data_IF_600223124853
#
_entry.id   IF_600223124853
#
_cell.length_a   1.000
_cell.length_b   1.000
_cell.length_c   1.000
_cell.angle_alpha   90.00
_cell.angle_beta   90.00
_cell.angle_gamma   90.00
#
_symmetry.space_group_name_H-M   'P 1'
#
loop_
_entity.id
_entity.type
_entity.pdbx_description
1 polymer ?
#
# COMPACT_ATOMS: atom_id res chain seq x y z
N UNK A 1 -1.92 21.05 7.38
CA UNK A 1 -3.15 21.58 7.26
C UNK A 1 -3.60 21.27 5.90
N UNK A 2 -2.98 21.23 4.77
CA UNK A 2 -3.60 21.44 3.80
C UNK A 2 -4.63 20.10 3.35
N UNK A 3 -3.95 18.75 3.58
CA UNK A 3 -4.94 17.77 2.95
C UNK A 3 -6.17 17.75 4.26
N UNK A 4 -6.37 17.58 5.04
CA UNK A 4 -7.37 17.78 6.02
C UNK A 4 -8.74 18.71 5.64
N UNK A 5 -8.24 19.95 5.07
CA UNK A 5 -8.94 21.03 4.79
C UNK A 5 -9.47 20.86 3.37
N UNK A 6 -8.88 20.68 2.65
CA UNK A 6 -9.38 19.79 1.15
C UNK A 6 -10.48 19.10 0.96
N UNK A 7 -9.64 17.69 2.49
CA UNK A 7 -11.03 16.60 2.55
C UNK A 7 -12.03 16.93 2.97
N UNK A 8 -11.60 18.01 3.66
CA UNK A 8 -13.60 18.50 4.70
C UNK A 8 -14.20 19.39 3.64
N UNK A 9 -13.53 20.09 2.92
CA UNK A 9 -14.42 20.99 1.49
C UNK A 9 -14.81 19.67 0.35
N UNK A 10 -14.00 19.18 0.25
CA UNK A 10 -14.76 18.41 -0.96
C UNK A 10 -15.78 17.18 -0.31
N UNK A 11 -15.60 17.06 0.88
CA UNK A 11 -16.43 16.30 1.81
C UNK A 11 -17.96 17.04 1.90
N UNK A 12 -17.86 18.06 2.34
CA UNK A 12 -19.08 19.00 2.58
C UNK A 12 -19.56 19.34 1.08
N UNK A 13 -18.79 19.39 0.47
CA UNK A 13 -19.26 20.08 -1.27
C UNK A 13 -20.37 18.63 -2.08
N UNK A 14 -19.83 17.32 -2.05
CA UNK A 14 -20.26 16.71 -2.35
C UNK A 14 -21.88 16.21 -1.49
N UNK A 15 -21.52 16.11 -0.11
CA UNK A 15 -22.77 16.29 0.55
C UNK A 15 -23.64 17.08 0.27
N UNK A 16 -23.71 18.75 -0.36
CA UNK A 16 -24.32 19.27 -0.55
C UNK A 16 -24.69 19.13 -1.84
N UNK A 17 -24.30 18.79 -2.74
CA UNK A 17 -24.59 18.18 -4.02
C UNK A 17 -25.45 17.43 -3.57
N UNK A 18 -24.95 16.39 -3.10
CA UNK A 18 -25.98 15.10 -2.83
C UNK A 18 -27.39 15.40 -2.39
N UNK A 19 -27.50 15.90 -1.05
CA UNK A 19 -28.71 16.48 -0.38
C UNK A 19 -29.43 17.61 -1.58
N UNK A 20 -28.93 18.68 -2.66
CA UNK A 20 -29.82 19.39 -3.51
C UNK A 20 -30.32 18.25 -4.48
N UNK A 21 -29.64 17.10 -4.62
CA UNK A 21 -29.94 16.00 -5.78
C UNK A 21 -31.03 15.19 -5.47
N UNK A 22 -31.48 14.92 -4.07
CA UNK A 22 -32.26 14.36 -3.74
C UNK A 22 -31.34 12.92 -3.27
N UNK A 23 -30.26 12.86 -3.11
CA UNK A 23 -29.98 11.46 -3.22
C UNK A 23 -29.68 10.85 -1.66
N UNK A 24 -29.90 11.99 -0.60
CA UNK A 24 -29.96 11.82 0.75
C UNK A 24 -31.22 11.32 1.72
N UNK A 25 -32.35 12.07 0.66
CA UNK A 25 -33.36 12.03 1.10
C UNK A 25 -33.83 10.49 0.63
N UNK A 26 -33.39 10.13 -0.64
CA UNK A 26 -33.91 9.10 -1.29
C UNK A 26 -32.99 7.64 -0.32
N UNK A 27 -31.79 8.05 0.56
CA UNK A 27 -31.26 7.57 1.01
C UNK A 27 -31.99 6.78 2.20
N UNK A 28 -32.34 8.15 3.02
CA UNK A 28 -32.96 8.29 4.29
C UNK A 28 -34.48 7.32 4.14
N UNK A 29 -35.16 7.59 3.08
CA UNK A 29 -36.27 7.09 2.67
C UNK A 29 -36.18 5.59 2.38
N UNK A 30 -35.29 4.98 1.95
CA UNK A 30 -35.00 3.71 1.37
C UNK A 30 -35.85 3.33 -0.09
N UNK A 31 -35.50 4.48 -0.82
CA UNK A 31 -36.74 4.33 -2.02
C UNK A 31 -35.61 3.85 -3.28
N UNK A 32 -34.33 4.08 -2.94
CA UNK A 32 -32.70 3.55 -4.10
C UNK A 32 -32.72 1.92 -3.49
N UNK A 33 -32.60 1.25 -4.75
CA UNK A 33 -31.80 0.16 -4.32
C UNK A 33 -31.15 -0.34 -3.38
N UNK A 34 -30.64 -0.58 -2.54
CA UNK A 34 -29.84 -0.97 -1.32
C UNK A 34 -28.35 -0.50 -1.58
N UNK A 35 -28.36 -0.54 -2.83
CA UNK A 35 -26.84 -0.80 -3.67
C UNK A 35 -26.27 0.55 -4.18
N UNK A 36 -27.74 1.17 -4.59
CA UNK A 36 -27.08 2.66 -5.02
C UNK A 36 -27.00 3.91 -3.84
N UNK A 37 -27.73 3.48 -2.95
CA UNK A 37 -27.64 4.02 -1.45
C UNK A 37 -26.57 3.10 -0.81
N UNK A 38 -25.70 2.65 -1.14
CA UNK A 38 -24.53 1.79 -0.39
C UNK A 38 -23.36 2.77 -1.35
N UNK A 39 -23.38 2.74 -2.65
CA UNK A 39 -22.58 3.64 -3.47
C UNK A 39 -22.53 4.93 -2.94
N UNK A 40 -23.30 5.85 -3.23
CA UNK A 40 -23.25 7.29 -2.74
C UNK A 40 -22.63 7.86 -1.35
N UNK A 41 -23.17 6.71 -0.67
CA UNK A 41 -22.12 6.66 0.82
C UNK A 41 -20.63 6.45 0.73
N UNK A 42 -20.27 5.58 -0.06
CA UNK A 42 -19.28 5.24 -0.33
C UNK A 42 -18.02 6.12 -0.95
N UNK A 43 -18.81 6.90 -1.76
CA UNK A 43 -18.53 7.87 -2.49
C UNK A 43 -18.10 9.12 -1.80
N UNK A 44 -19.17 9.44 -0.80
CA UNK A 44 -19.32 10.25 -0.05
C UNK A 44 -17.58 9.84 1.13
N UNK A 45 -17.72 9.11 1.69
CA UNK A 45 -16.58 8.80 2.24
C UNK A 45 -14.77 8.48 1.71
N UNK A 46 -15.28 7.94 0.36
CA UNK A 46 -13.72 8.01 -0.65
C UNK A 46 -13.21 9.39 -0.63
N UNK A 47 -13.90 10.25 -1.17
CA UNK A 47 -13.98 11.74 -1.40
C UNK A 47 -13.19 12.29 -0.46
N UNK A 48 -13.37 12.45 0.67
CA UNK A 48 -13.00 12.91 1.82
C UNK A 48 -11.59 12.00 2.38
N UNK A 49 -11.72 10.75 2.36
CA UNK A 49 -10.64 10.05 2.85
C UNK A 49 -9.38 10.32 1.64
N UNK A 50 -9.64 10.09 0.39
CA UNK A 50 -8.42 10.31 -0.78
C UNK A 50 -7.62 11.33 -0.23
N UNK A 51 -8.07 12.45 -0.24
CA UNK A 51 -7.00 13.69 -0.21
C UNK A 51 -6.31 13.75 1.00
N UNK A 52 -6.88 13.33 2.26
CA UNK A 52 -5.79 12.77 3.61
C UNK A 52 -5.12 12.08 3.28
N UNK A 53 -5.41 10.72 3.03
CA UNK A 53 -4.51 9.37 2.75
C UNK A 53 -3.47 9.88 1.59
N UNK A 54 -3.44 10.72 0.39
CA UNK A 54 -2.69 11.39 -0.43
C UNK A 54 -1.79 11.97 0.42
N UNK A 55 -2.34 13.21 1.09
CA UNK A 55 -1.49 13.61 2.06
C UNK A 55 -0.54 13.23 3.46
N UNK A 56 -1.09 12.10 3.92
CA UNK A 56 -0.29 11.25 4.73
C UNK A 56 0.78 10.71 3.95
N UNK A 57 0.32 9.80 3.18
CA UNK A 57 1.62 9.23 2.19
C UNK A 57 3.21 10.15 1.71
N UNK A 58 2.01 11.23 1.20
CA UNK A 58 4.01 12.16 1.29
C UNK A 58 4.32 12.84 2.44
N UNK A 59 3.37 13.12 3.33
CA UNK A 59 4.36 13.67 4.57
C UNK A 59 5.03 12.47 5.14
N UNK A 60 4.45 11.43 5.29
CA UNK A 60 5.24 10.23 5.90
C UNK A 60 6.63 9.75 5.03
N UNK A 61 6.56 10.06 3.34
CA UNK A 61 7.62 9.42 2.70
C UNK A 61 8.52 9.96 2.84
N UNK A 62 8.46 11.56 2.78
CA UNK A 62 9.10 12.51 3.44
C UNK A 62 9.74 12.58 4.50
N UNK A 63 9.13 12.30 5.58
CA UNK A 63 9.70 12.05 6.86
C UNK A 63 10.87 11.03 6.53
N UNK A 64 10.04 9.39 6.37
CA UNK A 64 11.30 8.66 6.15
C UNK A 64 12.58 8.90 5.28
N UNK A 65 12.35 9.44 4.39
CA UNK A 65 13.50 9.97 3.43
C UNK A 65 14.38 10.92 4.16
N UNK A 66 13.89 12.07 5.57
CA UNK A 66 15.10 12.67 5.74
C UNK A 66 15.54 11.54 7.20
N UNK A 67 14.58 10.93 8.02
CA UNK A 67 15.34 10.20 8.89
C UNK A 67 16.57 9.28 8.21
N UNK A 68 16.56 8.91 6.83
CA UNK A 68 17.25 7.46 6.07
C UNK A 68 18.50 8.59 5.93
N UNK A 69 18.26 9.64 5.29
CA UNK A 69 19.23 10.46 4.90
C UNK A 69 20.23 10.62 6.11
N UNK A 70 19.45 11.45 7.45
CA UNK A 70 20.60 11.57 8.60
C UNK A 70 21.01 10.55 9.35
N UNK A 71 20.38 9.23 9.41
CA UNK A 71 21.01 8.50 9.67
C UNK A 71 22.36 7.48 9.00
N UNK A 72 22.43 8.15 7.68
CA UNK A 72 23.33 7.16 6.57
C UNK A 72 24.38 8.69 6.00
N UNK A 73 23.82 9.90 6.54
CA UNK A 73 24.75 11.01 6.01
C UNK A 73 24.59 11.43 4.78
N UNK A 74 23.48 10.74 3.44
CA UNK A 74 23.27 10.68 2.27
C UNK A 74 23.17 12.36 1.80
N UNK A 75 23.88 12.74 0.50
CA UNK A 75 23.93 14.46 0.30
C UNK A 75 22.35 14.36 -0.40
N UNK A 76 22.10 13.35 -0.89
CA UNK A 76 21.09 13.39 -1.97
C UNK A 76 20.09 14.36 -1.65
N UNK A 77 19.05 15.01 -2.70
CA UNK A 77 18.05 15.71 -3.08
C UNK A 77 16.41 14.60 -2.24
N UNK A 78 15.73 15.09 -2.02
CA UNK A 78 14.20 14.34 -1.70
C UNK A 78 13.73 13.97 -2.43
N UNK A 79 13.75 13.34 -4.24
CA UNK A 79 13.05 13.76 -5.31
C UNK A 79 11.16 13.37 -4.64
N UNK A 80 11.03 14.64 -4.78
CA UNK A 80 9.45 14.12 -5.27
C UNK A 80 9.13 14.35 -6.43
N UNK A 81 7.68 13.34 -6.91
CA UNK A 81 7.41 12.90 -8.16
C UNK A 81 7.13 14.58 -8.69
N UNK A 82 7.12 15.03 -10.08
CA UNK A 82 7.05 16.30 -10.42
C UNK A 82 5.03 15.99 -10.61
N UNK A 83 5.04 17.69 -10.46
CA UNK A 83 3.13 17.55 -10.53
C UNK A 83 2.92 17.16 -11.62
N UNK A 84 3.72 17.30 -12.85
CA UNK A 84 2.91 16.56 -14.26
C UNK A 84 2.93 15.08 -14.08
N UNK A 85 3.84 14.70 -13.84
CA UNK A 85 3.63 12.95 -13.28
C UNK A 85 2.57 12.50 -12.65
N UNK A 86 2.53 13.27 -11.45
CA UNK A 86 1.06 13.19 -10.66
C UNK A 86 -0.35 13.32 -11.59
N UNK A 87 -0.35 14.30 -12.28
CA UNK A 87 -1.43 14.90 -13.35
C UNK A 87 -1.28 13.35 -14.45
N UNK A 88 -0.47 13.02 -15.08
CA UNK A 88 -0.58 11.84 -16.08
C UNK A 88 -0.96 10.93 -15.28
N UNK A 89 -0.61 10.19 -13.90
CA UNK A 89 -0.96 9.37 -13.27
C UNK A 89 -2.56 9.23 -12.70
N UNK A 90 -2.88 10.51 -12.38
CA UNK A 90 -4.48 10.81 -12.43
C UNK A 90 -5.14 10.62 -13.33
N UNK A 91 -4.83 11.14 -14.65
CA UNK A 91 -5.47 10.80 -16.04
C UNK A 91 -5.71 9.13 -16.09
N UNK A 92 -4.41 8.66 -16.42
CA UNK A 92 -4.71 6.88 -16.15
C UNK A 92 -5.26 6.41 -15.34
N UNK A 93 -5.14 6.55 -13.57
CA UNK A 93 -6.56 6.15 -12.71
C UNK A 93 -7.75 6.50 -13.56
N UNK A 94 -7.39 7.33 -14.01
CA UNK A 94 -9.34 7.93 -13.91
C UNK A 94 -9.69 6.87 -15.45
N UNK A 95 -9.06 7.23 -16.20
CA UNK A 95 -8.99 5.82 -17.51
C UNK A 95 -8.91 4.24 -17.17
N UNK A 96 -8.14 4.16 -15.71
CA UNK A 96 -8.61 2.32 -15.79
C UNK A 96 -10.01 2.17 -14.84
N UNK A 97 -10.06 3.58 -14.18
CA UNK A 97 -11.21 3.27 -13.29
C UNK A 97 -12.75 3.01 -14.54
N UNK A 98 -12.74 3.80 -15.62
CA UNK A 98 -13.55 3.89 -16.16
C UNK A 98 -13.95 2.76 -16.56
N UNK A 99 -12.74 2.33 -17.40
CA UNK A 99 -12.31 0.74 -17.96
C UNK A 99 -13.65 -0.55 -17.05
N UNK A 100 -12.82 -0.17 -15.57
CA UNK A 100 -13.10 -0.93 -15.10
C UNK A 100 -14.74 -1.19 -14.79
N UNK A 101 -15.47 0.23 -14.86
CA UNK A 101 -16.88 0.66 -14.99
C UNK A 101 -17.38 -0.05 -16.18
N UNK A 102 -16.69 0.01 -17.93
CA UNK A 102 -17.18 -0.38 -18.72
C UNK A 102 -17.66 -1.72 -18.95
N UNK A 103 -16.51 -2.75 -18.01
CA UNK A 103 -16.80 -3.94 -18.44
C UNK A 103 -17.62 -4.28 -17.51
N UNK A 104 -18.50 -3.70 -16.51
CA UNK A 104 -19.80 -4.22 -16.13
C UNK A 104 -21.27 -4.37 -17.45
N UNK A 105 -21.27 -5.83 -17.82
CA UNK A 105 -22.64 -5.55 -18.75
C UNK A 105 -23.80 -5.13 -18.53
N UNK A 106 -24.27 -4.02 -18.68
CA UNK A 106 -25.94 -3.14 -18.65
C UNK A 106 -25.73 -3.32 -19.79
N UNK A 107 -27.37 -3.58 -20.54
CA UNK A 107 -27.70 -3.22 -21.69
C UNK A 107 -28.01 -1.95 -21.75
N UNK A 108 -28.25 -1.44 -20.52
CA UNK A 108 -28.94 -0.20 -20.45
C UNK A 108 -27.94 1.30 -20.12
N UNK A 109 -26.58 0.64 -20.16
CA UNK A 109 -25.51 1.39 -19.55
C UNK A 109 -25.70 2.96 -20.33
N UNK A 110 -26.35 3.71 -19.22
CA UNK A 110 -26.79 5.22 -19.08
C UNK A 110 -25.13 5.61 -19.88
N UNK A 111 -24.21 5.53 -19.14
CA UNK A 111 -22.49 6.13 -19.58
C UNK A 111 -22.49 6.59 -20.47
N UNK A 112 -22.55 5.89 -21.61
CA UNK A 112 -22.64 6.18 -23.03
C UNK A 112 -23.63 7.56 -23.75
N UNK A 113 -24.81 7.81 -23.06
CA UNK A 113 -25.62 8.71 -23.15
C UNK A 113 -26.27 9.52 -22.57
N UNK A 114 -24.86 11.03 -22.37
CA UNK A 114 -25.21 11.33 -21.61
C UNK A 114 -26.27 12.83 -21.56
N UNK A 115 -26.83 13.07 -22.78
CA UNK A 115 -28.12 13.53 -23.04
C UNK A 115 -29.52 12.97 -22.03
N UNK A 116 -29.22 11.63 -21.44
CA UNK A 116 -30.31 10.88 -20.95
C UNK A 116 -30.29 10.52 -19.09
N UNK A 117 -28.56 11.70 -18.94
CA UNK A 117 -28.60 11.78 -17.64
C UNK A 117 -29.61 12.79 -16.84
N UNK A 118 -30.40 11.86 -15.92
CA UNK A 118 -30.55 12.81 -14.83
C UNK A 118 -29.66 13.28 -13.95
N UNK A 119 -29.83 14.00 -13.22
CA UNK A 119 -29.23 15.01 -12.09
C UNK A 119 -27.93 14.32 -11.33
N UNK A 120 -28.89 13.10 -10.59
CA UNK A 120 -28.45 12.20 -9.50
C UNK A 120 -27.49 11.63 -10.39
N UNK A 121 -27.61 10.76 -11.25
CA UNK A 121 -26.54 10.22 -12.33
C UNK A 121 -25.78 10.58 -12.62
N UNK A 122 -25.55 12.23 -13.08
CA UNK A 122 -24.84 12.57 -13.40
C UNK A 122 -23.55 13.58 -12.57
N UNK A 123 -24.14 13.61 -10.96
CA UNK A 123 -23.18 13.66 -9.75
C UNK A 123 -22.75 12.51 -9.52
N UNK A 124 -22.70 11.53 -9.70
CA UNK A 124 -22.28 9.72 -9.50
C UNK A 124 -21.53 9.63 -9.98
N UNK A 125 -21.50 10.48 -11.76
CA UNK A 125 -20.27 9.87 -12.99
C UNK A 125 -18.87 11.01 -12.37
N UNK A 126 -19.54 12.29 -12.09
CA UNK A 126 -18.56 13.46 -11.65
C UNK A 126 -17.96 12.62 -10.44
N UNK A 127 -18.49 11.85 -9.36
CA UNK A 127 -17.98 11.51 -7.97
C UNK A 127 -17.31 10.06 -8.31
N UNK A 128 -17.23 9.41 -9.34
CA UNK A 128 -16.44 8.48 -9.60
C UNK A 128 -15.60 8.90 -10.38
N UNK A 129 -15.55 9.94 -11.45
CA UNK A 129 -14.09 10.15 -11.80
C UNK A 129 -13.12 10.64 -11.00
N UNK A 130 -13.64 11.67 -9.73
CA UNK A 130 -12.79 11.91 -8.98
C UNK A 130 -12.13 11.41 -8.21
N UNK A 131 -12.78 10.01 -8.27
CA UNK A 131 -12.22 8.82 -7.33
C UNK A 131 -11.44 8.11 -7.90
N UNK A 132 -11.54 7.84 -9.00
CA UNK A 132 -10.44 6.73 -10.09
C UNK A 132 -9.46 8.32 -10.19
N UNK A 133 -9.50 9.36 -10.06
CA UNK A 133 -8.33 10.21 -10.87
C UNK A 133 -7.27 9.97 -9.30
N UNK A 134 -7.72 10.17 -8.11
CA UNK A 134 -7.33 10.32 -6.79
C UNK A 134 -7.04 8.69 -6.33
N UNK A 135 -7.66 7.80 -6.93
CA UNK A 135 -6.85 6.20 -6.69
C UNK A 135 -5.81 6.42 -7.88
N UNK A 136 -5.60 6.96 -8.73
CA UNK A 136 -4.54 6.57 -9.96
C UNK A 136 -3.46 7.35 -9.09
N UNK A 137 -3.68 8.77 -8.79
CA UNK A 137 -2.48 9.59 -7.82
C UNK A 137 -2.10 8.95 -7.15
N UNK A 138 -2.59 8.56 -5.91
CA UNK A 138 -2.04 7.87 -4.45
C UNK A 138 -1.20 6.42 -4.92
N UNK A 139 -2.21 5.39 -6.27
CA UNK A 139 -1.16 4.25 -6.31
C UNK A 139 0.20 5.08 -7.03
N UNK A 140 0.48 5.73 -8.08
CA UNK A 140 1.57 6.20 -8.70
C UNK A 140 2.51 6.41 -7.42
N UNK A 141 2.20 7.34 -6.15
CA UNK A 141 2.73 7.94 -5.62
C UNK A 141 3.59 7.34 -4.52
N UNK A 142 2.50 6.00 -4.17
CA UNK A 142 3.09 4.84 -3.40
C UNK A 142 3.92 3.76 -4.41
N UNK A 143 3.97 3.79 -5.47
CA UNK A 143 4.48 2.74 -5.96
C UNK A 143 6.19 3.72 -6.26
N UNK A 144 6.30 4.76 -6.67
CA UNK A 144 6.92 5.82 -7.15
C UNK A 144 7.80 5.60 -5.36
N UNK A 145 7.12 5.98 -4.37
CA UNK A 145 8.01 5.95 -2.88
C UNK A 145 9.02 4.88 -2.77
N UNK A 146 8.29 3.64 -3.32
CA UNK A 146 8.46 2.28 -3.05
C UNK A 146 9.64 2.15 -3.52
N UNK A 147 9.92 2.35 -5.02
CA UNK A 147 11.20 2.10 -6.20
C UNK A 147 12.28 3.70 -5.39
N UNK A 148 11.82 4.81 -4.95
CA UNK A 148 12.92 5.57 -4.74
C UNK A 148 13.82 4.69 -3.77
N UNK A 149 12.90 4.50 -2.47
CA UNK A 149 13.69 3.65 -1.18
C UNK A 149 14.20 2.62 -1.89
N UNK A 150 13.99 2.13 -2.79
CA UNK A 150 14.91 0.77 -2.73
C UNK A 150 16.29 1.19 -3.36
N UNK A 151 16.30 2.27 -4.50
CA UNK A 151 17.41 3.26 -4.65
C UNK A 151 17.82 3.41 -4.08
N UNK A 152 17.60 4.26 -2.76
CA UNK A 152 18.03 4.95 -1.27
C UNK A 152 18.85 3.61 -0.94
N UNK A 153 17.99 2.83 -0.40
CA UNK A 153 19.12 1.46 0.11
C UNK A 153 19.67 1.07 -0.93
N UNK A 154 20.09 0.73 -2.13
CA UNK A 154 21.33 0.50 -2.97
C UNK A 154 22.57 1.04 -2.48
N UNK A 155 22.40 2.38 -2.08
CA UNK A 155 23.51 3.56 -2.54
C UNK A 155 23.78 3.75 -0.87
N UNK A 156 23.31 2.97 -0.04
CA UNK A 156 23.55 2.78 1.41
C UNK A 156 24.64 2.16 1.99
N UNK A 157 26.14 3.24 3.05
CA UNK A 157 27.45 2.49 2.85
C UNK A 157 26.82 0.89 3.87
N UNK A 158 28.21 0.88 4.12
CA UNK A 158 28.16 -1.26 4.76
C UNK A 158 27.42 -0.80 6.08
N UNK A 159 26.06 -2.14 5.98
CA UNK A 159 24.94 -2.22 6.78
C UNK A 159 25.43 -3.05 8.02
N UNK A 160 25.93 -2.48 9.15
CA UNK A 160 25.88 -3.21 10.41
C UNK A 160 24.62 -4.33 10.47
N UNK A 161 24.99 -5.58 9.98
CA UNK A 161 23.96 -6.70 10.19
C UNK A 161 23.41 -6.75 11.69
N UNK A 162 24.39 -6.06 12.58
CA UNK A 162 23.42 -6.92 14.16
C UNK A 162 22.81 -5.33 14.60
N UNK A 163 23.04 -4.62 13.66
CA UNK A 163 22.18 -2.89 14.68
C UNK A 163 20.53 -2.88 13.48
N UNK A 164 19.80 -3.46 14.43
CA UNK A 164 18.32 -3.75 13.48
C UNK A 164 17.58 -2.62 13.48
N UNK A 165 17.60 -1.41 14.58
CA UNK A 165 17.15 -0.01 14.18
C UNK A 165 17.61 0.69 12.93
N UNK A 166 18.41 0.50 12.27
CA UNK A 166 18.83 1.13 11.34
C UNK A 166 18.19 0.45 9.59
N UNK A 167 17.13 0.15 10.01
CA UNK A 167 15.81 -0.50 9.14
C UNK A 167 14.48 -0.06 8.96
N UNK A 168 14.51 0.52 10.35
CA UNK A 168 13.04 0.44 11.13
C UNK A 168 12.56 2.04 9.64
N UNK A 169 12.80 2.66 9.71
CA UNK A 169 12.55 4.05 8.67
C UNK A 169 11.61 3.00 7.31
N UNK A 170 12.48 2.14 7.00
CA UNK A 170 11.63 1.21 6.11
C UNK A 170 10.73 0.39 6.05
N UNK A 171 10.80 -0.31 7.19
CA UNK A 171 9.76 -1.08 7.45
C UNK A 171 8.27 0.09 7.88
N UNK A 172 8.53 0.68 8.70
CA UNK A 172 7.21 1.83 9.50
C UNK A 172 6.94 2.34 7.92
N UNK A 173 7.65 2.90 7.19
CA UNK A 173 7.04 3.51 5.56
C UNK A 173 6.24 2.20 5.00
N UNK A 174 6.81 1.12 4.61
CA UNK A 174 5.73 -0.52 3.97
C UNK A 174 4.58 -0.43 4.66
N UNK A 175 4.78 -0.36 6.32
CA UNK A 175 3.09 -0.81 7.47
C UNK A 175 2.38 0.33 6.98
N UNK A 176 3.05 1.88 6.85
CA UNK A 176 1.96 2.81 6.75
C UNK A 176 1.05 2.51 5.40
N UNK A 177 2.45 2.59 4.11
CA UNK A 177 1.74 2.38 2.92
C UNK A 177 0.31 1.88 2.77
N UNK A 178 0.99 0.56 2.95
CA UNK A 178 0.39 -0.71 2.81
C UNK A 178 -0.82 -0.20 3.82
N UNK A 179 -1.45 0.55 4.79
CA UNK A 179 -2.16 0.81 5.86
C UNK A 179 -3.44 1.36 5.30
N UNK A 180 -3.07 2.33 4.12
CA UNK A 180 -3.46 3.39 3.55
C UNK A 180 -4.34 2.50 2.62
N UNK A 181 -3.75 1.59 1.69
CA UNK A 181 -4.68 0.73 1.14
C UNK A 181 -5.77 0.12 1.52
N UNK A 182 -5.11 -0.53 2.62
CA UNK A 182 -6.64 -1.44 3.63
C UNK A 182 -7.35 -0.50 3.85
N UNK A 183 -6.98 0.83 4.59
CA UNK A 183 -8.46 1.44 5.00
C UNK A 183 -9.55 1.69 3.58
N UNK A 184 -8.74 2.14 2.77
CA UNK A 184 -9.42 2.11 1.32
C UNK A 184 -10.51 0.57 0.41
N UNK A 185 -9.36 -0.25 0.80
CA UNK A 185 -10.04 -1.31 0.67
C UNK A 185 -11.29 -1.96 1.53
N UNK A 186 -11.18 -1.51 2.50
CA UNK A 186 -12.41 -1.59 3.85
C UNK A 186 -13.59 -0.99 3.53
N UNK A 187 -13.25 0.48 3.27
CA UNK A 187 -14.32 1.36 3.07
C UNK A 187 -15.04 1.05 1.35
N UNK A 188 -14.37 0.36 0.68
CA UNK A 188 -14.95 -0.33 -0.62
C UNK A 188 -15.51 -1.37 -0.73
N UNK A 189 -15.80 -2.24 0.31
CA UNK A 189 -15.87 -3.55 1.08
C UNK A 189 -17.54 -4.07 0.79
N UNK A 190 -18.39 -3.00 0.92
CA UNK A 190 -19.52 -3.13 1.01
C UNK A 190 -20.17 -2.80 -0.89
N UNK A 191 -19.10 -2.28 -1.65
CA UNK A 191 -19.79 -2.12 -2.67
C UNK A 191 -19.92 -3.18 -3.87
N UNK A 192 -18.98 -4.44 -3.26
CA UNK A 192 -18.64 -5.56 -4.13
C UNK A 192 -19.96 -6.49 -4.67
N UNK A 193 -20.84 -6.41 -4.01
CA UNK A 193 -21.73 -7.25 -3.77
C UNK A 193 -23.11 -6.91 -4.18
N UNK A 194 -23.62 -6.99 -5.52
CA UNK A 194 -24.81 -7.29 -6.36
C UNK A 194 -25.29 -8.59 -6.91
N UNK A 195 -25.75 -9.27 -6.73
CA UNK A 195 -26.54 -10.42 -7.14
C UNK A 195 -26.96 -10.20 -8.70
N UNK A 196 -26.03 -10.51 -9.75
CA UNK A 196 -26.44 -10.02 -11.15
C UNK A 196 -25.76 -8.69 -12.03
N UNK A 197 -24.98 -8.45 -11.35
CA UNK A 197 -24.19 -7.63 -12.15
C UNK A 197 -22.56 -7.14 -11.48
N UNK A 198 -21.37 -7.29 -12.36
CA UNK A 198 -20.24 -6.75 -12.69
C UNK A 198 -19.26 -7.77 -11.34
N UNK A 199 -19.57 -9.27 -10.87
CA UNK A 199 -18.49 -9.62 -10.77
C UNK A 199 -17.30 -9.56 -10.79
N UNK A 200 -17.20 -9.70 -11.99
CA UNK A 200 -15.69 -9.32 -12.71
C UNK A 200 -14.98 -8.10 -12.19
N UNK A 201 -16.10 -6.77 -12.59
CA UNK A 201 -15.26 -5.64 -12.23
C UNK A 201 -14.43 -5.58 -10.69
N UNK A 202 -15.26 -5.99 -10.31
CA UNK A 202 -15.48 -6.42 -7.99
C UNK A 202 -14.30 -7.04 -8.00
N UNK A 203 -14.20 -8.04 -8.66
CA UNK A 203 -13.17 -9.49 -8.48
C UNK A 203 -11.22 -8.67 -9.03
N UNK A 204 -11.75 -7.59 -10.29
CA UNK A 204 -10.25 -7.23 -10.85
C UNK A 204 -10.19 -6.46 -10.01
N UNK A 205 -10.84 -5.12 -9.25
CA UNK A 205 -10.85 -3.85 -8.70
C UNK A 205 -9.84 -5.12 -6.90
N UNK A 206 -10.67 -5.72 -6.62
CA UNK A 206 -9.86 -6.07 -5.76
C UNK A 206 -8.26 -6.95 -5.52
N UNK A 207 -8.53 -7.66 -6.51
CA UNK A 207 -6.93 -8.04 -6.89
C UNK A 207 -5.89 -7.27 -7.26
N UNK A 208 -6.75 -5.82 -7.92
CA UNK A 208 -5.83 -4.68 -7.75
C UNK A 208 -5.29 -4.14 -6.42
N UNK A 209 -6.26 -4.07 -5.82
CA UNK A 209 -6.24 -3.50 -4.03
C UNK A 209 -5.04 -3.87 -3.11
N UNK A 210 -5.38 -5.48 -3.46
CA UNK A 210 -4.59 -6.68 -2.71
C UNK A 210 -3.14 -6.26 -3.51
N UNK A 211 -3.04 -6.56 -4.72
CA UNK A 211 -1.29 -6.45 -5.07
C UNK A 211 -0.81 -5.11 -4.78
N UNK A 212 -1.47 -4.21 -5.17
CA UNK A 212 -1.18 -2.48 -4.71
C UNK A 212 -0.47 -2.82 -3.33
N UNK A 213 -1.38 -3.18 -2.34
CA UNK A 213 -1.14 -3.56 -0.77
C UNK A 213 0.11 -4.77 -0.09
N UNK A 214 0.38 -5.44 -0.89
CA UNK A 214 1.25 -6.36 -1.20
C UNK A 214 2.61 -5.30 -2.12
N UNK A 215 2.42 -4.58 -2.93
CA UNK A 215 3.87 -3.89 -3.58
C UNK A 215 4.08 -2.99 -2.72
N UNK A 216 2.84 -2.39 -2.08
CA UNK A 216 3.73 -1.11 -0.84
C UNK A 216 4.68 -1.23 0.34
N UNK A 217 4.28 -2.88 0.61
CA UNK A 217 5.09 -3.56 1.64
C UNK A 217 6.13 -4.28 1.11
N UNK A 218 6.56 -4.60 -0.14
CA UNK A 218 7.11 -6.11 -0.64
C UNK A 218 8.58 -5.27 -1.34
N UNK A 219 8.07 -4.38 -2.52
CA UNK A 219 8.83 -3.29 -3.05
C UNK A 219 9.90 -2.84 -2.42
N UNK A 220 9.88 -1.47 -1.15
CA UNK A 220 10.67 -1.04 -0.24
C UNK A 220 11.59 -2.09 0.42
N UNK A 221 11.21 -3.24 0.87
CA UNK A 221 11.94 -3.84 1.46
C UNK A 221 12.83 -4.80 0.82
N UNK A 222 12.49 -5.42 -0.65
CA UNK A 222 13.73 -5.64 -1.65
C UNK A 222 14.89 -5.13 -1.61
N UNK A 223 15.10 -3.88 -1.64
CA UNK A 223 16.07 -3.38 -1.55
C UNK A 223 17.16 -3.95 -0.30
N UNK A 224 16.45 -3.48 1.25
CA UNK A 224 17.09 -3.90 2.13
C UNK A 224 17.43 -5.00 2.27
N UNK A 225 16.34 -6.30 1.96
CA UNK A 225 16.71 -7.79 1.58
C UNK A 225 17.96 -7.96 0.87
N UNK A 226 18.03 -7.18 -0.25
CA UNK A 226 19.58 -7.17 -1.32
C UNK A 226 20.91 -6.85 -0.85
N UNK A 227 20.95 -5.78 0.40
CA UNK A 227 22.06 -5.81 0.95
C UNK A 227 22.49 -6.30 2.29
N UNK A 228 21.31 -7.20 3.12
CA UNK A 228 21.07 -8.01 3.63
C UNK A 228 22.02 -8.81 3.93
N UNK A 229 21.83 -9.58 2.67
CA UNK A 229 22.22 -10.77 1.80
C UNK A 229 23.51 -10.49 1.26
N UNK A 230 24.27 -9.09 0.87
CA UNK A 230 25.02 -8.95 0.27
C UNK A 230 26.32 -8.74 1.27
N UNK A 231 25.75 -8.01 2.25
CA UNK A 231 26.49 -7.63 3.77
C UNK A 231 26.72 -9.00 4.40
N UNK A 232 26.43 -10.29 4.41
CA UNK A 232 25.86 -11.45 5.31
C UNK A 232 26.98 -12.15 4.26
N UNK A 233 27.24 -12.79 3.02
CA UNK A 233 27.88 -13.02 2.21
C UNK A 233 29.17 -12.94 2.29
N UNK A 234 29.42 -11.42 2.10
CA UNK A 234 30.62 -10.43 2.52
C UNK A 234 31.67 -10.93 3.66
N UNK A 235 30.77 -10.76 4.64
CA UNK A 235 31.33 -11.17 6.12
C UNK A 235 31.53 -12.20 6.22
N UNK A 236 30.43 -13.26 5.93
CA UNK A 236 31.08 -14.79 6.04
C UNK A 236 32.41 -14.76 4.85
N UNK A 237 31.89 -14.69 3.91
CA UNK A 237 33.63 -14.77 3.04
C UNK A 237 34.63 -14.48 4.48
N UNK A 238 34.67 -13.67 4.36
CA UNK A 238 36.28 -12.50 5.02
C UNK A 238 36.23 -13.97 6.13
N UNK A 239 35.23 -14.69 7.09
CA UNK A 239 35.12 -15.12 8.29
C UNK A 239 35.98 -16.31 7.59
N UNK A 240 35.27 -17.12 6.89
CA UNK A 240 35.36 -18.49 6.41
C UNK A 240 36.94 -18.18 6.04
N UNK A 241 37.21 -17.56 5.37
CA UNK A 241 38.66 -17.01 4.88
C UNK A 241 40.01 -17.20 6.21
N UNK A 242 39.37 -16.32 6.66
CA UNK A 242 40.28 -16.51 8.49
C UNK A 242 40.04 -17.90 9.29
N UNK A 243 39.02 -18.30 9.16
CA UNK A 243 39.41 -19.95 9.46
C UNK A 243 39.75 -20.92 8.72
N UNK A 244 39.96 -20.53 7.56
CA UNK A 244 40.73 -21.81 6.61
C UNK A 244 42.31 -21.07 7.04
N UNK A 245 42.44 -19.84 6.94
CA UNK A 245 44.38 -19.52 7.37
C UNK A 245 44.76 -20.05 8.37
N UNK A 246 43.87 -19.92 9.54
CA UNK A 246 44.23 -20.65 10.90
C UNK A 246 44.17 -21.92 11.24
N UNK A 247 42.95 -22.70 10.45
CA UNK A 247 43.05 -23.94 10.57
C UNK A 247 44.37 -24.69 10.06
N UNK A 248 44.94 -24.20 9.05
CA UNK A 248 46.01 -24.38 8.52
C UNK A 248 47.15 -24.34 9.49
N UNK A 249 47.18 -23.44 10.33
CA UNK A 249 48.21 -23.34 11.53
C UNK A 249 48.17 -24.14 12.52
N UNK A 250 47.13 -24.29 12.75
CA UNK A 250 46.50 -25.69 14.15
C UNK A 250 46.83 -26.39 13.87
N UNK A 251 46.69 -27.34 12.33
CA UNK A 251 47.26 -28.66 11.98
C UNK A 251 49.11 -28.40 12.45
N UNK A 252 49.27 -27.52 11.86
CA UNK A 252 50.91 -27.10 12.24
C UNK A 252 51.34 -26.79 13.58
N UNK A 253 50.84 -27.17 14.83
CA UNK A 253 50.70 -27.80 16.33
C UNK A 253 50.83 -26.08 16.91
N UNK A 254 50.10 -25.15 16.73
CA UNK A 254 49.44 -23.95 17.39
C UNK A 254 48.63 -23.98 18.21
N UNK A 255 48.86 -24.57 19.30
CA UNK A 255 47.52 -24.43 20.61
C UNK A 255 47.04 -23.29 20.52
N UNK A 256 47.73 -22.25 20.66
CA UNK A 256 46.79 -20.57 20.56
C UNK A 256 46.07 -20.25 19.54
N UNK A 257 46.39 -21.13 18.37
CA UNK A 257 44.91 -20.81 17.01
C UNK A 257 43.86 -21.75 17.64
N UNK A 258 43.22 -22.37 18.44
CA UNK A 258 42.26 -23.23 18.51
C UNK A 258 41.38 -21.96 18.99
N UNK A 259 41.26 -21.00 20.04
CA UNK A 259 40.28 -20.13 21.28
C UNK A 259 39.85 -18.93 19.71
N UNK A 260 40.78 -18.54 18.91
CA UNK A 260 40.67 -17.92 18.05
C UNK A 260 39.62 -18.53 16.89
N UNK A 261 40.09 -19.73 16.77
CA UNK A 261 38.69 -20.52 15.25
C UNK A 261 37.68 -20.71 16.40
N UNK A 262 37.02 -21.15 17.63
CA UNK A 262 35.94 -21.18 17.88
C UNK A 262 35.19 -19.71 18.56
N UNK A 263 36.22 -18.69 18.81
CA UNK A 263 35.41 -17.51 18.45
C UNK A 263 35.02 -16.82 16.86
N UNK A 264 35.54 -17.43 15.88
CA UNK A 264 35.06 -16.98 14.52
C UNK A 264 34.07 -18.11 14.09
N UNK A 265 33.91 -19.28 14.43
CA UNK A 265 32.99 -20.24 14.44
C UNK A 265 31.80 -19.49 15.11
N UNK A 266 31.78 -19.06 16.19
CA UNK A 266 30.68 -18.60 16.89
C UNK A 266 30.09 -17.20 16.30
N UNK A 267 31.09 -16.05 15.86
CA UNK A 267 30.84 -15.35 14.68
C UNK A 267 30.34 -15.72 13.57
N UNK A 268 30.25 -16.55 12.75
CA UNK A 268 29.41 -17.30 11.93
C UNK A 268 28.32 -17.95 12.04
N UNK A 269 28.17 -18.73 13.29
CA UNK A 269 26.77 -18.55 13.15
C UNK A 269 26.18 -17.94 13.65
N UNK A 270 26.62 -16.70 14.26
CA UNK A 270 26.00 -15.22 14.95
C UNK A 270 25.35 -14.73 13.45
N UNK A 271 25.86 -14.85 12.27
CA UNK A 271 26.00 -14.24 10.93
C UNK A 271 24.50 -14.62 10.28
N UNK A 272 25.51 -16.04 10.20
CA UNK A 272 23.91 -17.19 9.55
C UNK A 272 22.73 -16.84 9.81
N UNK A 273 22.52 -17.02 11.51
CA UNK A 273 21.58 -16.81 12.36
C UNK A 273 20.63 -14.78 12.30
N UNK A 274 21.08 -13.85 11.41
CA UNK A 274 20.67 -12.71 11.08
C UNK A 274 19.82 -13.13 10.02
N UNK A 275 18.44 -12.92 10.38
CA UNK A 275 17.38 -13.19 8.93
C UNK A 275 17.67 -11.62 8.16
N UNK A 276 17.50 -12.83 6.65
CA UNK A 276 17.25 -11.89 5.26
C UNK A 276 16.26 -10.94 5.15
N UNK A 277 15.45 -11.23 6.02
CA UNK A 277 14.38 -10.62 5.56
C UNK A 277 14.03 -9.13 6.94
N UNK A 278 13.99 -7.78 6.61
CA UNK A 278 14.11 -6.95 7.88
C UNK A 278 12.93 -7.17 8.27
N UNK A 279 11.89 -7.79 8.36
CA UNK A 279 10.55 -8.34 9.41
C UNK A 279 11.05 -8.74 10.85
N UNK A 280 10.83 -7.81 11.31
CA UNK A 280 10.49 -8.30 12.90
C UNK A 280 8.58 -9.22 13.05
N UNK A 281 8.57 -10.86 13.89
CA UNK A 281 7.63 -11.53 13.58
C UNK A 281 6.28 -10.42 14.25
N UNK A 282 6.79 -9.43 14.95
CA UNK A 282 5.38 -8.36 15.37
C UNK A 282 5.31 -7.44 14.28
N UNK A 283 5.62 -6.78 13.45
CA UNK A 283 5.30 -6.14 12.17
C UNK A 283 4.60 -7.03 10.94
N UNK A 284 5.20 -8.40 11.28
CA UNK A 284 4.29 -9.42 9.98
C UNK A 284 2.95 -9.70 10.94
N UNK A 285 2.87 -9.64 12.18
CA UNK A 285 1.43 -10.03 12.65
C UNK A 285 0.59 -8.85 12.51
N UNK A 286 0.91 -8.02 12.66
CA UNK A 286 0.24 -6.55 13.03
C UNK A 286 -0.36 -6.63 11.28
N UNK A 287 0.87 -6.48 10.31
CA UNK A 287 0.55 -6.31 9.08
C UNK A 287 -0.68 -7.42 8.52
N UNK A 288 -0.98 -8.59 8.53
CA UNK A 288 -1.83 -9.81 8.62
C UNK A 288 -2.99 -9.32 9.31
N UNK A 289 -2.97 -8.87 10.73
CA UNK A 289 -4.54 -8.49 11.21
C UNK A 289 -4.80 -7.09 10.38
N UNK A 290 -4.22 -6.56 9.65
CA UNK A 290 -4.68 -5.60 9.19
C UNK A 290 -5.52 -5.66 7.96
N UNK A 291 -4.55 -6.75 7.28
CA UNK A 291 -5.01 -7.33 5.68
C UNK A 291 -6.11 -7.99 5.90
N UNK A 292 -6.29 -8.73 7.31
CA UNK A 292 -7.34 -9.39 7.78
C UNK A 292 -8.70 -8.67 7.81
N UNK A 293 -8.41 -7.57 8.67
CA UNK A 293 -9.74 -6.26 8.46
C UNK A 293 -9.98 -6.12 7.15
N UNK A 294 -9.21 -5.65 6.25
CA UNK A 294 -9.47 -5.47 5.37
C UNK A 294 -10.72 -6.38 4.16
N UNK A 295 -9.70 -7.52 3.80
CA UNK A 295 -10.58 -8.75 3.25
C UNK A 295 -11.90 -9.06 3.95
N UNK A 296 -11.52 -9.70 5.27
CA UNK A 296 -12.39 -9.66 6.18
C UNK A 296 -13.84 -9.35 6.52
N UNK A 297 -13.95 -7.60 5.59
CA UNK A 297 -14.61 -6.65 5.86
C UNK A 297 -15.63 -6.96 4.69
N UNK A 298 -15.04 -7.78 3.32
CA UNK A 298 -15.68 -7.91 2.40
C UNK A 298 -16.24 -9.29 2.18
N UNK A 299 -15.55 -10.10 2.84
CA UNK A 299 -15.90 -12.02 2.46
C UNK A 299 -17.35 -11.59 3.86
N UNK A 300 -17.14 -11.03 5.19
CA UNK A 300 -18.45 -10.71 6.10
C UNK A 300 -19.70 -10.49 5.51
N UNK A 301 -19.77 -9.25 4.23
CA UNK A 301 -20.42 -8.85 3.55
C UNK A 301 -20.95 -9.70 2.82
N UNK A 302 -20.47 -10.53 1.77
CA UNK A 302 -20.79 -11.50 0.75
C UNK A 302 -21.49 -12.68 1.54
N UNK A 303 -20.76 -12.94 2.62
CA UNK A 303 -21.45 -13.93 3.69
C UNK A 303 -22.51 -13.58 4.05
N UNK A 304 -22.78 -12.43 4.86
CA UNK A 304 -24.13 -12.58 5.36
C UNK A 304 -25.39 -11.99 4.19
N UNK A 305 -24.74 -11.06 2.98
CA UNK A 305 -25.80 -11.12 2.05
C UNK A 305 -25.97 -12.72 1.55
N UNK A 306 -25.01 -13.86 1.39
CA UNK A 306 -25.77 -14.80 0.81
C UNK A 306 -26.73 -15.74 2.15
N UNK A 307 -26.51 -15.08 3.31
CA UNK A 307 -27.37 -16.03 4.65
C UNK A 307 -28.88 -14.94 4.42
N UNK A 308 -29.19 -13.73 4.25
CA UNK A 308 -30.42 -13.08 3.69
C UNK A 308 -31.20 -13.78 2.91
N UNK A 309 -30.49 -13.77 1.50
CA UNK A 309 -30.81 -14.60 0.14
C UNK A 309 -31.61 -16.10 0.85
N UNK A 310 -29.92 -16.56 1.12
CA UNK A 310 -30.97 -17.96 2.10
C UNK A 310 -31.86 -18.41 2.80
N UNK A 311 -32.33 -17.23 3.35
CA UNK A 311 -33.32 -17.15 4.61
C UNK A 311 -34.61 -16.79 4.21
N UNK A 312 -34.68 -15.97 2.93
CA UNK A 312 -35.88 -15.33 2.31
C UNK A 312 -36.29 -15.93 1.18
#
# INVERSE_FOLDING_TARGET
>A
MTGIVVSVICFFSYLAVASHVGLIDQTVEGEVSSIELRASLTLMILIGYLPVAHWYLRKWSLQSFGEVKQAFALQDNARVPSDRTLLAAGIVGWLAFITLFLILPDRDSLLFQPWRWALDYTAVVIALSLVGWSIGRLSFELIWTALHLTEIAKCLPDLNLFDRDSFKPFIQQGVQSALLIIIMMSITGHLAVKPGSGIIGTMVFMTTMLVLTMMALIIPMRGIHSRIQAGKRGELAAIREKIRLKKDRLIAGSAQESDMIVALLAMETRIERVPDWPFDGGSLSRFSFYLLLGLGSWVGAALVERLINSAL
#
